data_IF_967044319905
#
_entry.id   IF_967044319905
#
_cell.length_a   1.000
_cell.length_b   1.000
_cell.length_c   1.000
_cell.angle_alpha   90.00
_cell.angle_beta   90.00
_cell.angle_gamma   90.00
#
_symmetry.space_group_name_H-M   'P 1'
#
loop_
_entity.id
_entity.type
_entity.pdbx_description
1 polymer ?
#
# COMPACT_ATOMS: atom_id res chain seq x y z
N UNK A 1 14.17 52.48 -19.97
CA UNK A 1 12.95 52.96 -19.41
C UNK A 1 11.43 51.59 -19.39
N UNK A 2 11.18 51.29 -21.14
CA UNK A 2 10.24 50.39 -21.36
C UNK A 2 10.65 49.15 -20.82
N UNK A 3 11.83 48.50 -20.45
CA UNK A 3 12.13 47.25 -19.59
C UNK A 3 11.84 47.47 -18.23
N UNK A 4 11.93 48.65 -17.35
CA UNK A 4 11.43 48.45 -16.37
C UNK A 4 10.49 48.76 -15.75
N UNK A 5 9.54 49.45 -16.76
CA UNK A 5 8.00 49.43 -16.68
C UNK A 5 6.95 47.35 -16.39
N UNK A 6 8.20 46.96 -17.48
CA UNK A 6 7.57 45.57 -17.44
C UNK A 6 7.85 44.66 -15.88
N UNK A 7 9.26 45.13 -15.78
CA UNK A 7 9.33 43.97 -14.59
C UNK A 7 8.26 44.94 -13.32
N UNK A 8 8.31 45.84 -13.14
CA UNK A 8 7.45 46.61 -12.55
C UNK A 8 5.98 46.05 -12.20
N UNK A 9 5.33 45.91 -13.63
CA UNK A 9 4.19 45.10 -13.56
C UNK A 9 3.88 43.88 -13.34
N UNK A 10 5.07 43.19 -13.57
CA UNK A 10 5.36 41.66 -12.72
C UNK A 10 5.14 41.77 -11.31
N UNK A 11 6.41 42.33 -11.01
CA UNK A 11 5.87 42.51 -9.14
C UNK A 11 4.49 43.25 -8.87
N UNK A 12 3.44 44.02 -9.38
CA UNK A 12 2.49 44.38 -9.05
C UNK A 12 1.26 43.07 -8.93
N UNK A 13 1.61 42.58 -9.94
CA UNK A 13 0.39 41.16 -9.93
C UNK A 13 0.73 40.42 -9.03
N UNK A 14 1.80 40.19 -8.09
CA UNK A 14 1.74 39.44 -7.04
C UNK A 14 1.06 39.70 -6.21
N UNK A 15 0.08 40.40 -6.23
CA UNK A 15 -1.02 40.87 -5.34
C UNK A 15 -1.65 39.54 -4.96
N UNK A 16 -1.06 38.34 -4.08
CA UNK A 16 -2.07 38.18 -3.17
C UNK A 16 -2.79 36.90 -3.63
N UNK A 17 -2.24 35.70 -3.81
CA UNK A 17 -2.75 34.39 -4.48
C UNK A 17 -2.65 33.93 -3.09
N UNK A 18 -3.56 34.07 -2.07
CA UNK A 18 -3.98 33.61 -0.83
C UNK A 18 -4.10 32.03 -1.48
N UNK A 19 -3.75 30.72 -0.82
CA UNK A 19 -4.47 29.65 -1.18
C UNK A 19 -6.10 30.05 -0.66
N UNK A 20 -6.52 29.19 -1.17
CA UNK A 20 -7.97 28.56 -0.79
C UNK A 20 -7.44 27.87 0.44
N UNK A 21 -8.80 28.71 1.36
CA UNK A 21 -8.55 28.05 2.95
C UNK A 21 -9.91 26.72 2.36
N UNK A 22 -8.96 25.30 2.72
CA UNK A 22 -9.71 24.04 2.06
C UNK A 22 -10.97 23.85 3.49
N UNK A 23 -10.70 24.70 4.31
CA UNK A 23 -12.21 24.52 5.43
C UNK A 23 -13.03 25.78 5.03
N UNK A 24 -13.16 26.62 4.28
CA UNK A 24 -14.17 27.30 4.08
C UNK A 24 -15.65 26.74 4.15
N UNK A 25 -16.41 26.93 4.52
CA UNK A 25 -17.39 26.07 4.42
C UNK A 25 -18.26 24.99 5.00
N UNK A 26 -16.96 24.65 5.31
CA UNK A 26 -16.59 23.47 6.63
C UNK A 26 -16.92 23.77 8.18
N UNK A 27 -17.90 23.26 8.85
CA UNK A 27 -18.21 23.16 9.96
C UNK A 27 -17.24 22.35 10.87
N UNK A 28 -16.01 23.26 11.58
CA UNK A 28 -14.99 22.52 12.58
C UNK A 28 -15.56 22.18 13.81
N UNK A 29 -15.69 20.72 14.09
CA UNK A 29 -16.16 20.58 15.51
C UNK A 29 -17.76 20.23 15.36
N UNK A 30 -18.58 19.76 14.59
CA UNK A 30 -19.78 19.61 14.25
C UNK A 30 -20.20 18.57 15.01
N UNK A 31 -20.70 18.76 16.51
CA UNK A 31 -21.28 17.60 16.99
C UNK A 31 -23.16 17.30 16.98
N UNK A 32 -23.27 17.68 15.60
CA UNK A 32 -25.00 17.80 15.74
C UNK A 32 -25.27 16.04 15.33
N UNK A 33 -26.17 15.66 15.39
CA UNK A 33 -26.60 14.53 14.50
C UNK A 33 -27.29 14.19 13.56
N UNK A 34 -26.32 13.42 13.07
CA UNK A 34 -26.51 13.58 11.24
C UNK A 34 -27.11 12.13 11.12
N UNK A 35 -28.60 11.17 11.45
CA UNK A 35 -28.19 10.03 10.91
C UNK A 35 -28.59 9.60 9.66
N UNK A 36 -28.06 8.95 9.46
CA UNK A 36 -27.90 8.15 7.98
C UNK A 36 -29.08 7.62 7.24
N UNK A 37 -30.16 7.87 6.55
CA UNK A 37 -30.57 7.26 5.78
C UNK A 37 -30.20 5.83 5.10
N UNK A 38 -31.26 5.02 5.29
CA UNK A 38 -31.22 3.51 4.54
C UNK A 38 -30.88 3.55 3.01
N UNK A 39 -30.11 3.12 2.43
CA UNK A 39 -29.63 2.95 0.99
C UNK A 39 -29.43 1.46 0.69
N UNK A 40 -30.16 1.24 -0.47
CA UNK A 40 -29.77 -0.36 -0.92
C UNK A 40 -28.69 0.06 -1.68
N UNK A 41 -28.10 -1.63 -1.08
CA UNK A 41 -26.52 -2.00 -1.86
C UNK A 41 -26.63 -1.65 -3.39
N UNK A 42 -25.40 -0.90 -3.87
CA UNK A 42 -25.56 -0.78 -5.52
C UNK A 42 -25.12 -1.71 -5.88
N UNK A 43 -25.28 -2.18 -7.79
CA UNK A 43 -25.70 -3.19 -8.56
C UNK A 43 -24.13 -2.90 -8.62
N UNK A 44 -23.35 -3.87 -8.77
CA UNK A 44 -21.49 -4.21 -9.14
C UNK A 44 -21.22 -2.93 -10.33
N UNK A 45 -20.32 -1.91 -9.94
CA UNK A 45 -20.03 -1.29 -10.72
C UNK A 45 -20.82 0.16 -11.38
N UNK A 46 -21.97 -0.15 -10.42
CA UNK A 46 -22.81 1.23 -10.11
C UNK A 46 -22.81 1.91 -9.53
N UNK A 47 -23.56 3.20 -9.18
CA UNK A 47 -22.79 4.39 -8.85
C UNK A 47 -24.80 4.49 -7.88
N UNK A 48 -25.03 5.11 -6.82
CA UNK A 48 -25.81 5.51 -5.96
C UNK A 48 -25.16 7.11 -5.54
N UNK A 49 -26.11 8.21 -5.17
CA UNK A 49 -25.74 9.47 -4.21
C UNK A 49 -26.40 8.83 -2.85
N UNK A 50 -25.25 9.28 -1.88
CA UNK A 50 -25.75 9.10 -0.77
C UNK A 50 -27.10 10.56 0.23
N UNK A 51 -28.08 10.18 0.07
CA UNK A 51 -29.34 11.29 0.16
C UNK A 51 -28.80 11.58 1.27
N UNK A 52 -27.89 11.14 2.20
CA UNK A 52 -27.81 12.07 3.77
C UNK A 52 -26.52 12.94 3.31
N UNK A 53 -25.81 12.54 2.58
CA UNK A 53 -24.16 13.64 2.69
C UNK A 53 -24.09 14.29 0.91
N UNK A 54 -24.89 13.29 -0.11
CA UNK A 54 -24.72 13.97 -1.13
C UNK A 54 -23.12 13.26 -2.10
N UNK A 55 -22.82 12.18 -0.89
CA UNK A 55 -21.32 11.55 -2.04
C UNK A 55 -22.06 10.84 -2.41
N UNK A 56 -21.00 10.59 -3.61
CA UNK A 56 -21.35 9.27 -5.21
C UNK A 56 -20.45 7.94 -3.95
N UNK A 57 -21.44 7.07 -3.86
CA UNK A 57 -20.86 5.66 -3.61
C UNK A 57 -20.86 4.71 -4.87
N UNK A 58 -19.60 3.88 -5.29
CA UNK A 58 -19.56 3.12 -5.88
C UNK A 58 -19.71 1.73 -5.81
N UNK A 59 -19.74 0.85 -5.94
CA UNK A 59 -19.60 -0.45 -5.59
C UNK A 59 -18.60 -1.64 -6.41
N UNK A 60 -17.61 -1.46 -6.28
CA UNK A 60 -16.15 -2.08 -6.75
C UNK A 60 -16.20 -3.74 -6.78
N UNK A 61 -17.04 -4.11 -6.09
CA UNK A 61 -16.79 -5.71 -6.48
C UNK A 61 -18.06 -6.45 -5.99
N UNK A 62 -18.29 -7.70 -6.18
CA UNK A 62 -19.37 -8.68 -6.39
C UNK A 62 -19.08 -10.10 -5.86
N UNK A 63 -18.76 -9.86 -4.12
CA UNK A 63 -18.67 -10.99 -3.65
C UNK A 63 -20.04 -12.38 -4.31
N UNK A 64 -21.25 -11.76 -4.13
CA UNK A 64 -22.26 -12.89 -4.30
C UNK A 64 -22.82 -12.70 -2.53
N UNK A 65 -23.95 -13.66 -2.65
CA UNK A 65 -24.62 -13.84 -1.14
C UNK A 65 -23.33 -15.09 0.05
N UNK A 66 -23.52 -14.52 1.03
CA UNK A 66 -22.46 -15.03 1.88
C UNK A 66 -20.95 -14.96 1.96
N UNK A 67 -20.39 -14.22 0.68
CA UNK A 67 -18.99 -14.17 0.36
C UNK A 67 -18.56 -13.04 0.63
N UNK A 68 -17.07 -12.80 1.06
CA UNK A 68 -16.56 -11.60 1.72
C UNK A 68 -15.57 -11.08 0.60
N UNK A 69 -15.28 -10.37 0.04
CA UNK A 69 -14.44 -9.36 -0.38
C UNK A 69 -14.20 -8.03 0.00
N UNK A 70 -12.97 -7.44 0.28
CA UNK A 70 -12.89 -6.81 1.45
C UNK A 70 -11.49 -5.76 0.42
N UNK A 71 -11.16 -4.20 0.83
CA UNK A 71 -9.75 -3.75 0.72
C UNK A 71 -9.00 -4.37 1.36
N UNK A 72 -7.49 -4.63 0.83
CA UNK A 72 -6.55 -4.74 1.49
C UNK A 72 -6.34 -4.00 3.01
N UNK A 73 -6.01 -4.56 3.81
CA UNK A 73 -5.69 -3.67 5.35
C UNK A 73 -5.17 -2.17 5.45
N UNK A 74 -6.15 -1.13 5.90
CA UNK A 74 -5.22 -0.06 5.78
C UNK A 74 -4.67 0.79 5.54
N UNK A 75 -3.37 0.13 6.20
CA UNK A 75 -1.92 0.23 6.22
C UNK A 75 -0.79 0.00 4.58
N UNK A 76 -1.87 -0.78 4.22
CA UNK A 76 -1.19 -1.41 3.08
C UNK A 76 -1.94 -0.75 1.53
N UNK A 77 -1.02 0.03 0.74
CA UNK A 77 -1.61 0.81 -0.01
C UNK A 77 -2.22 -0.40 -1.54
N UNK A 78 -3.06 -0.07 -1.74
CA UNK A 78 -3.52 -1.34 -2.43
C UNK A 78 -3.49 -1.01 -3.99
N UNK A 79 -3.41 0.48 -4.49
CA UNK A 79 -3.54 1.05 -6.10
C UNK A 79 -1.97 1.30 -6.59
N UNK A 80 -1.32 0.53 -7.18
CA UNK A 80 -0.03 0.99 -7.92
C UNK A 80 0.37 2.46 -8.44
N UNK A 81 0.97 2.62 -8.53
CA UNK A 81 1.92 3.82 -8.49
C UNK A 81 1.52 5.05 -9.78
N UNK A 82 0.57 4.29 -10.70
CA UNK A 82 -0.24 5.44 -11.24
C UNK A 82 -1.23 5.06 -11.59
N UNK A 83 -2.22 4.43 -10.14
CA UNK A 83 -3.26 3.97 -9.90
C UNK A 83 -4.21 2.74 -11.22
N UNK A 84 -3.74 2.45 -12.18
CA UNK A 84 -3.89 1.64 -12.93
C UNK A 84 -4.24 -0.18 -12.58
N UNK A 85 -3.90 -0.19 -11.34
CA UNK A 85 -4.16 -1.41 -10.60
C UNK A 85 -5.07 -1.01 -9.54
N UNK A 86 -5.76 -1.80 -8.86
CA UNK A 86 -6.19 -2.33 -7.43
C UNK A 86 -5.95 -4.03 -7.19
N UNK A 87 -5.56 -3.89 -5.94
CA UNK A 87 -5.57 -5.28 -5.15
C UNK A 87 -6.68 -5.53 -4.03
N UNK A 88 -7.24 -5.99 -4.40
CA UNK A 88 -8.86 -6.68 -3.04
C UNK A 88 -7.97 -8.17 -2.76
N UNK A 89 -9.11 -8.40 -1.67
CA UNK A 89 -8.72 -9.41 -1.06
C UNK A 89 -10.05 -10.44 -0.78
N UNK A 90 -9.99 -11.63 -1.19
CA UNK A 90 -11.24 -12.55 -1.49
C UNK A 90 -11.14 -13.42 -0.50
N UNK A 91 -11.25 -13.03 1.04
CA UNK A 91 -11.45 -13.36 2.65
C UNK A 91 -12.28 -14.77 2.33
N UNK A 92 -12.99 -15.14 1.13
CA UNK A 92 -14.08 -16.73 1.16
C UNK A 92 -13.29 -17.70 0.91
N UNK A 93 -11.87 -16.94 -0.85
CA UNK A 93 -11.39 -17.76 -1.24
C UNK A 93 -9.92 -18.13 -1.24
N UNK A 94 -9.83 -17.28 -0.43
CA UNK A 94 -8.02 -17.09 0.43
C UNK A 94 -6.89 -16.73 -0.75
N UNK A 95 -7.04 -15.57 -1.18
CA UNK A 95 -6.72 -14.98 -2.48
C UNK A 95 -6.83 -13.36 -2.86
N UNK A 96 -5.79 -13.11 -3.46
CA UNK A 96 -5.66 -11.83 -4.00
C UNK A 96 -6.58 -11.40 -5.49
N UNK A 97 -7.74 -10.41 -5.87
CA UNK A 97 -8.12 -10.02 -6.80
C UNK A 97 -7.20 -8.73 -7.31
N UNK A 98 -6.62 -8.73 -8.92
CA UNK A 98 -6.69 -7.78 -9.05
C UNK A 98 -7.64 -7.04 -10.44
N UNK A 99 -8.27 -5.86 -9.91
CA UNK A 99 -9.02 -4.85 -10.42
C UNK A 99 -8.07 -3.91 -11.55
N UNK A 100 -8.85 -3.48 -12.44
CA UNK A 100 -8.21 -1.97 -12.83
C UNK A 100 -8.71 -1.09 -11.94
N UNK A 101 -7.98 -0.61 -11.63
CA UNK A 101 -7.85 0.52 -10.56
C UNK A 101 -8.89 2.01 -10.69
N UNK A 102 -8.95 1.79 -12.25
CA UNK A 102 -9.85 3.74 -12.66
C UNK A 102 -11.42 2.93 -12.49
N UNK A 103 -11.62 1.67 -13.00
CA UNK A 103 -13.07 1.11 -13.56
C UNK A 103 -13.65 0.20 -13.08
N UNK A 104 -12.59 -0.38 -11.69
CA UNK A 104 -12.78 -1.48 -10.96
C UNK A 104 -13.61 -2.51 -12.06
N UNK A 105 -13.14 -2.71 -12.96
CA UNK A 105 -13.38 -4.66 -13.52
C UNK A 105 -12.39 -5.53 -12.98
N UNK A 106 -12.85 -6.57 -13.06
CA UNK A 106 -12.18 -7.80 -13.12
C UNK A 106 -11.26 -7.91 -13.91
N UNK A 107 -9.57 -8.21 -13.46
CA UNK A 107 -8.59 -8.65 -14.47
C UNK A 107 -8.52 -10.18 -14.12
N UNK A 108 -8.11 -10.44 -13.05
CA UNK A 108 -7.86 -11.62 -12.60
C UNK A 108 -7.73 -12.02 -11.12
N UNK A 109 -7.70 -13.16 -10.73
CA UNK A 109 -6.88 -13.73 -9.45
C UNK A 109 -5.49 -14.17 -9.85
N UNK A 110 -4.86 -13.33 -8.64
CA UNK A 110 -3.27 -13.30 -8.29
C UNK A 110 -3.13 -14.81 -7.85
N UNK A 111 -3.36 -16.02 -8.26
CA UNK A 111 -3.17 -17.00 -8.30
C UNK A 111 -1.63 -17.77 -8.36
N UNK A 112 -1.24 -16.87 -8.69
CA UNK A 112 0.48 -16.85 -9.15
C UNK A 112 1.70 -16.10 -8.08
N UNK A 113 0.94 -15.31 -7.30
CA UNK A 113 2.17 -14.91 -6.06
C UNK A 113 1.62 -15.99 -4.95
N UNK A 114 2.91 -15.72 -4.10
CA UNK A 114 2.28 -16.69 -2.47
C UNK A 114 3.36 -15.52 -1.68
N UNK A 115 2.47 -14.90 -1.00
CA UNK A 115 3.53 -13.67 -0.37
C UNK A 115 3.41 -14.54 1.27
N UNK A 116 4.43 -13.90 2.05
CA UNK A 116 4.13 -14.60 3.75
C UNK A 116 2.84 -14.22 4.42
N UNK A 117 2.46 -13.25 3.97
CA UNK A 117 1.45 -12.86 4.73
C UNK A 117 0.20 -12.02 3.62
N UNK A 118 -0.70 -12.63 3.58
CA UNK A 118 -1.99 -11.96 2.85
C UNK A 118 -1.68 -10.33 2.83
N UNK A 119 -1.48 -9.82 3.52
CA UNK A 119 -1.85 -8.01 3.50
C UNK A 119 -0.03 -8.09 2.87
N UNK A 120 1.34 -8.69 2.90
CA UNK A 120 2.28 -8.29 2.87
C UNK A 120 2.52 -8.29 1.31
N UNK A 121 1.75 -7.62 0.59
CA UNK A 121 2.38 -7.45 -0.91
C UNK A 121 2.51 -5.18 -1.05
N UNK A 122 3.66 -5.15 -1.17
CA UNK A 122 4.34 -4.23 -1.95
C UNK A 122 3.95 -3.75 -3.63
N UNK A 123 3.14 -2.64 -3.41
CA UNK A 123 3.70 -2.01 -4.91
C UNK A 123 4.74 -1.37 -4.90
N UNK A 124 5.56 -1.08 -6.14
CA UNK A 124 6.74 -0.25 -6.37
C UNK A 124 5.82 1.02 -6.32
N UNK A 125 6.97 1.62 -5.61
CA UNK A 125 6.44 3.48 -5.44
C UNK A 125 6.79 3.99 -6.74
N UNK A 126 7.29 3.52 -7.82
CA UNK A 126 7.53 4.37 -8.91
C UNK A 126 7.26 3.65 -10.35
N UNK A 127 7.50 2.25 -10.35
CA UNK A 127 7.09 1.09 -11.28
C UNK A 127 5.35 0.50 -11.16
N UNK A 128 4.37 0.91 -11.96
CA UNK A 128 3.68 0.62 -11.77
C UNK A 128 3.00 -1.04 -11.81
N UNK A 129 4.12 -1.81 -13.25
CA UNK A 129 4.23 -2.95 -12.99
C UNK A 129 4.75 -3.95 -12.17
N UNK A 130 5.31 -3.16 -10.69
CA UNK A 130 6.11 -3.55 -10.09
C UNK A 130 5.24 -4.40 -9.07
N UNK A 131 5.08 -5.31 -8.42
CA UNK A 131 4.61 -5.95 -7.24
C UNK A 131 5.71 -6.77 -6.40
N UNK A 132 5.71 -6.52 -5.46
CA UNK A 132 7.09 -7.06 -4.19
C UNK A 132 6.40 -7.77 -3.00
N UNK A 133 7.07 -9.09 -2.98
CA UNK A 133 6.72 -9.72 -1.59
C UNK A 133 7.61 -10.43 -1.07
N UNK A 134 7.47 -11.58 -0.31
CA UNK A 134 7.84 -12.09 0.10
C UNK A 134 7.89 -13.63 0.39
N UNK A 135 8.11 -14.16 -0.40
CA UNK A 135 7.74 -15.99 -0.92
C UNK A 135 8.07 -16.44 0.50
N UNK A 136 6.16 -17.07 0.67
CA UNK A 136 5.90 -17.73 1.93
C UNK A 136 7.23 -19.12 2.27
N UNK A 137 7.12 -19.60 1.29
CA UNK A 137 7.63 -20.87 1.25
C UNK A 137 8.91 -21.34 0.90
N UNK A 138 9.46 -19.68 0.53
CA UNK A 138 11.45 -20.07 -0.05
C UNK A 138 12.04 -18.96 0.67
N UNK A 139 11.50 -17.97 1.43
CA UNK A 139 12.01 -16.72 1.73
C UNK A 139 12.82 -16.13 0.95
N UNK A 140 12.51 -16.31 -0.25
CA UNK A 140 12.83 -15.14 -1.11
C UNK A 140 11.95 -13.59 -1.55
N UNK A 141 13.15 -13.01 -1.24
CA UNK A 141 12.15 -11.41 -2.30
C UNK A 141 12.14 -11.26 -3.34
N UNK A 142 10.79 -11.87 -3.58
CA UNK A 142 10.48 -11.67 -5.02
C UNK A 142 10.13 -9.86 -5.98
N UNK A 143 10.59 -9.63 -6.58
CA UNK A 143 10.05 -8.87 -7.90
C UNK A 143 8.89 -9.56 -9.11
N UNK A 144 7.46 -9.12 -8.76
CA UNK A 144 6.89 -9.80 -9.59
C UNK A 144 6.31 -8.78 -10.45
N UNK A 145 6.41 -9.40 -11.97
CA UNK A 145 5.69 -8.30 -13.21
C UNK A 145 4.34 -8.27 -13.30
N UNK A 146 3.68 -7.47 -12.86
CA UNK A 146 2.02 -8.28 -13.27
C UNK A 146 1.39 -7.94 -14.60
N UNK A 147 1.75 -7.41 -15.26
CA UNK A 147 1.48 -7.32 -17.16
C UNK A 147 2.11 -8.91 -17.45
N UNK A 148 3.42 -9.46 -17.23
CA UNK A 148 3.74 -10.15 -17.72
C UNK A 148 3.87 -11.95 -16.55
N UNK A 149 3.50 -11.69 -15.89
CA UNK A 149 3.68 -12.65 -14.93
C UNK A 149 4.79 -13.38 -14.02
N UNK A 150 5.93 -12.43 -14.38
CA UNK A 150 7.15 -12.94 -14.59
C UNK A 150 7.67 -12.95 -12.83
N UNK A 151 8.30 -13.19 -12.62
CA UNK A 151 9.17 -13.26 -11.04
C UNK A 151 10.54 -13.41 -11.24
N UNK A 152 10.89 -12.37 -10.74
CA UNK A 152 12.53 -11.78 -10.51
C UNK A 152 12.69 -12.45 -9.15
N UNK A 153 13.59 -13.21 -9.00
CA UNK A 153 13.96 -13.72 -7.26
C UNK A 153 15.29 -12.36 -7.35
N UNK A 154 14.77 -11.59 -6.30
CA UNK A 154 16.10 -10.60 -5.73
C UNK A 154 17.52 -11.21 -5.03
N UNK A 155 16.67 -11.67 -4.10
CA UNK A 155 17.75 -12.64 -3.18
C UNK A 155 16.92 -13.51 -2.18
N UNK A 156 17.68 -14.82 -2.03
CA UNK A 156 16.96 -15.19 -0.46
C UNK A 156 17.47 -14.77 0.65
N UNK A 157 16.61 -14.18 1.61
CA UNK A 157 16.92 -12.92 2.94
C UNK A 157 17.05 -14.25 3.85
N UNK A 158 17.10 -15.68 4.29
CA UNK A 158 17.13 -16.47 4.87
C UNK A 158 18.65 -16.51 4.88
N UNK A 159 19.22 -16.72 3.55
CA UNK A 159 20.53 -17.08 3.16
C UNK A 159 21.14 -15.93 3.39
N UNK A 160 20.94 -14.79 3.08
CA UNK A 160 22.06 -13.80 3.34
C UNK A 160 22.14 -12.76 4.35
N UNK A 161 20.65 -13.13 5.33
CA UNK A 161 21.20 -12.99 6.91
C UNK A 161 21.66 -14.01 7.37
N UNK A 162 22.14 -15.32 6.58
CA UNK A 162 22.64 -15.96 7.38
C UNK A 162 22.33 -17.22 8.58
N UNK A 163 20.55 -17.09 8.73
CA UNK A 163 19.81 -17.58 9.59
C UNK A 163 19.57 -19.21 9.64
N UNK A 164 18.97 -19.68 8.36
CA UNK A 164 17.94 -20.81 7.79
C UNK A 164 17.38 -21.27 8.31
N UNK A 165 16.55 -19.86 8.77
CA UNK A 165 15.13 -19.92 9.30
C UNK A 165 14.08 -19.21 8.36
N UNK A 166 13.03 -19.70 8.84
CA UNK A 166 11.72 -18.65 8.34
C UNK A 166 11.85 -17.38 8.69
N UNK A 167 11.80 -16.51 7.14
CA UNK A 167 11.85 -15.00 7.64
C UNK A 167 10.36 -14.26 7.07
N UNK A 168 10.14 -13.14 7.57
CA UNK A 168 9.08 -12.35 7.33
C UNK A 168 9.41 -11.08 7.20
N UNK A 169 8.17 -10.25 6.41
CA UNK A 169 8.30 -8.72 6.59
C UNK A 169 7.74 -8.39 7.84
N UNK A 170 7.15 -9.07 9.08
CA UNK A 170 6.13 -8.78 10.21
C UNK A 170 5.08 -8.46 10.07
N UNK A 171 5.03 -7.89 11.31
CA UNK A 171 3.10 -7.55 11.57
C UNK A 171 3.03 -6.07 11.17
N UNK A 172 1.67 -5.86 10.06
CA UNK A 172 1.38 -4.57 9.89
C UNK A 172 1.68 -3.45 10.93
N UNK A 173 2.27 -2.11 10.77
CA UNK A 173 2.82 -1.35 9.20
C UNK A 173 4.27 -1.83 8.74
N UNK A 174 4.24 -2.39 7.51
CA UNK A 174 5.66 -2.50 7.06
C UNK A 174 5.70 -2.13 5.73
N UNK A 175 6.09 -1.21 5.13
CA UNK A 175 6.85 -1.11 4.23
C UNK A 175 8.28 -0.60 3.79
N UNK A 176 8.57 -1.38 2.45
CA UNK A 176 9.82 -0.94 1.92
C UNK A 176 10.12 0.76 1.66
N UNK A 177 11.74 0.94 1.87
CA UNK A 177 12.15 2.64 1.36
C UNK A 177 11.22 3.19 0.00
N UNK A 178 10.89 4.42 0.05
CA UNK A 178 10.26 5.06 -1.25
C UNK A 178 11.29 4.77 -2.50
N UNK A 179 12.36 4.60 -2.51
CA UNK A 179 13.22 3.96 -3.18
C UNK A 179 13.18 2.47 -3.70
N UNK A 180 12.21 2.10 -3.23
CA UNK A 180 12.13 0.32 -3.36
C UNK A 180 13.20 -0.48 -3.49
N UNK A 181 14.78 0.11 -2.46
CA UNK A 181 15.66 -0.37 -2.71
C UNK A 181 16.31 -1.32 -0.87
N UNK A 182 15.68 -0.62 0.01
CA UNK A 182 15.95 -1.27 1.11
C UNK A 182 14.47 -2.03 2.21
N UNK A 183 14.69 -3.15 2.21
CA UNK A 183 13.57 -3.91 3.11
C UNK A 183 13.56 -4.44 4.49
N UNK A 184 13.00 -4.20 5.14
CA UNK A 184 12.98 -4.93 6.81
C UNK A 184 12.56 -6.03 6.69
N UNK A 185 12.94 -7.15 7.42
CA UNK A 185 12.46 -8.51 7.70
C UNK A 185 13.23 -8.69 8.53
N UNK A 186 12.92 -9.97 8.90
CA UNK A 186 13.06 -10.98 10.84
C UNK A 186 12.71 -12.28 10.77
N UNK A 187 13.52 -13.00 11.77
CA UNK A 187 12.91 -14.06 11.67
C UNK A 187 11.96 -14.80 12.71
N UNK A 188 11.00 -15.83 12.22
CA UNK A 188 10.12 -16.23 13.01
C UNK A 188 10.22 -16.66 14.42
N UNK A 189 12.13 -17.05 14.40
CA UNK A 189 12.06 -18.29 15.58
C UNK A 189 12.83 -17.40 17.28
N UNK A 190 13.37 -18.07 17.90
CA UNK A 190 14.25 -17.71 19.08
C UNK A 190 15.54 -17.97 18.73
N UNK A 191 16.71 -16.91 18.60
CA UNK A 191 16.49 -15.74 19.52
C UNK A 191 15.73 -14.78 18.01
N UNK A 192 15.00 -13.95 18.26
CA UNK A 192 14.28 -12.81 16.98
C UNK A 192 15.53 -11.99 16.58
N UNK A 193 15.81 -12.29 15.66
CA UNK A 193 16.88 -11.59 15.16
C UNK A 193 16.01 -10.71 13.78
N UNK A 194 16.43 -9.15 13.76
CA UNK A 194 15.67 -8.27 12.57
C UNK A 194 17.00 -7.72 12.02
N UNK A 195 16.43 -7.38 10.99
CA UNK A 195 17.60 -7.19 9.46
C UNK A 195 16.70 -6.54 8.52
N UNK A 196 17.99 -5.70 7.92
CA UNK A 196 18.03 -4.71 6.57
C UNK A 196 18.35 -4.99 5.24
N UNK A 197 17.61 -5.24 4.29
CA UNK A 197 18.30 -5.88 3.31
C UNK A 197 18.45 -4.37 2.51
N UNK A 198 19.29 -4.06 1.83
CA UNK A 198 19.89 -3.09 0.73
C UNK A 198 20.01 -3.77 -0.65
N UNK A 199 18.94 -3.81 -1.70
CA UNK A 199 19.00 -4.38 -3.14
C UNK A 199 20.24 -3.82 -3.64
N UNK A 200 20.25 -2.47 -4.20
CA UNK A 200 21.58 -2.03 -4.80
C UNK A 200 22.67 -2.61 -4.19
N UNK A 201 23.19 -2.57 -2.96
CA UNK A 201 24.39 -2.79 -2.36
C UNK A 201 24.30 -4.34 -2.55
N UNK A 202 23.64 -5.09 -2.18
CA UNK A 202 23.41 -6.54 -1.93
C UNK A 202 24.05 -7.08 -0.71
N UNK A 203 23.43 -5.51 0.37
CA UNK A 203 23.92 -6.18 1.85
C UNK A 203 23.04 -6.00 2.80
N UNK A 204 23.19 -6.85 3.93
CA UNK A 204 22.53 -7.38 4.86
C UNK A 204 22.85 -6.44 6.21
N UNK A 205 22.35 -5.92 7.39
CA UNK A 205 22.86 -5.02 8.16
C UNK A 205 21.15 -5.84 9.41
N UNK A 206 22.31 -6.17 10.07
CA UNK A 206 21.26 -6.80 11.44
C UNK A 206 21.29 -5.66 12.66
N UNK A 207 20.11 -5.59 13.41
CA UNK A 207 19.91 -4.70 14.31
C UNK A 207 19.52 -6.09 15.68
N UNK A 208 19.53 -4.66 16.65
CA UNK A 208 19.70 -5.60 18.03
C UNK A 208 18.12 -4.86 18.72
N UNK A 209 17.13 -6.36 19.04
CA UNK A 209 15.85 -5.39 19.90
C UNK A 209 16.22 -5.58 21.36
N UNK A 210 15.32 -4.44 21.95
CA UNK A 210 15.37 -4.74 23.13
C UNK A 210 14.52 -5.63 23.66
N UNK A 211 15.30 -7.16 24.17
CA UNK A 211 14.13 -8.41 24.63
C UNK A 211 13.28 -8.22 25.84
N UNK A 212 13.14 -7.37 26.47
CA UNK A 212 12.25 -6.76 27.58
C UNK A 212 11.08 -5.84 26.40
N UNK A 213 11.31 -5.78 25.43
CA UNK A 213 10.01 -5.30 24.69
C UNK A 213 9.00 -5.58 23.99
N UNK A 214 8.11 -6.39 24.85
CA UNK A 214 7.23 -7.64 23.76
C UNK A 214 6.54 -6.85 22.37
N UNK A 215 6.56 -5.49 22.18
CA UNK A 215 5.93 -4.68 21.25
C UNK A 215 6.41 -5.56 20.08
N UNK A 216 8.24 -5.08 20.55
CA UNK A 216 9.40 -5.01 19.18
C UNK A 216 9.09 -6.49 18.65
N UNK A 217 8.39 -7.39 19.67
CA UNK A 217 8.67 -9.05 19.01
C UNK A 217 7.87 -9.15 17.65
N UNK A 218 7.13 -8.41 17.24
CA UNK A 218 6.10 -8.24 15.70
C UNK A 218 6.60 -7.65 14.38
N UNK A 219 7.24 -6.34 14.71
CA UNK A 219 7.54 -5.78 13.74
C UNK A 219 9.18 -6.12 13.31
N UNK A 220 9.30 -5.84 12.00
CA UNK A 220 10.42 -6.09 11.55
C UNK A 220 11.15 -4.41 11.24
N UNK A 221 12.38 -3.91 11.00
CA UNK A 221 12.69 -3.01 10.92
C UNK A 221 12.08 -2.21 9.13
N UNK A 222 11.37 -0.87 9.99
CA UNK A 222 11.21 -0.16 8.87
C UNK A 222 12.08 1.14 8.28
N UNK A 223 12.73 0.40 7.17
CA UNK A 223 13.25 2.00 6.11
C UNK A 223 12.06 3.08 6.02
N UNK A 224 12.84 4.02 6.74
CA UNK A 224 12.27 5.69 6.58
C UNK A 224 12.51 6.16 5.01
N UNK A 225 11.83 7.49 4.71
CA UNK A 225 11.69 7.83 3.96
C UNK A 225 13.10 8.05 2.86
N UNK A 226 13.49 7.69 2.17
CA UNK A 226 14.59 7.97 1.25
C UNK A 226 15.04 9.31 0.28
#
# INVERSE_FOLDING_TARGET
>A
MRKMIIILFIFLNMGILKGQDLSSGLIINDMANHPMQAINKPAYLNTIVDPSFGTVIRRITDAGQGNIIVPLYSTIQPWNADESYLIVFDQTNDNHLLLDGMNYTYIRTLNDIAPDDDEQLFWSHTDPDILFYIDDLTDELIRYHISTQVKDIIVNLATIAGTGSYVTAGNDVMMQSWSDDVWGFRTSENPLDVYSYTISSNSVVQFSLDANNPSENYYAPMPGPS
#
